data_IF_419471644238
#
_entry.id   IF_419471644238
#
_cell.length_a   1.000
_cell.length_b   1.000
_cell.length_c   1.000
_cell.angle_alpha   90.00
_cell.angle_beta   90.00
_cell.angle_gamma   90.00
#
_symmetry.space_group_name_H-M   'P 1'
#
loop_
_entity.id
_entity.type
_entity.pdbx_description
1 polymer ?
#
# COMPACT_ATOMS: atom_id res chain seq x y z
N UNK A 1 3.55 20.82 3.29
CA UNK A 1 3.61 20.53 4.17
C UNK A 1 4.09 21.33 5.55
N UNK A 2 3.92 21.11 6.72
CA UNK A 2 4.53 22.33 7.52
C UNK A 2 5.48 22.26 8.43
N UNK A 3 6.70 21.41 7.91
CA UNK A 3 8.22 21.14 8.00
C UNK A 3 8.94 20.70 7.31
N UNK A 4 8.93 21.41 5.94
CA UNK A 4 9.73 21.60 4.93
C UNK A 4 11.23 20.75 5.30
N UNK A 5 12.12 20.97 6.46
CA UNK A 5 13.23 20.40 6.63
C UNK A 5 13.30 19.20 6.99
N UNK A 6 12.11 18.29 7.30
CA UNK A 6 11.80 16.81 7.63
C UNK A 6 11.15 16.57 6.78
N UNK A 7 11.05 16.60 5.09
CA UNK A 7 10.67 16.73 3.77
C UNK A 7 11.48 15.35 3.29
N UNK A 8 11.02 14.05 3.29
CA UNK A 8 11.75 12.86 1.77
C UNK A 8 11.67 13.18 1.11
N UNK A 9 12.78 13.17 -0.36
CA UNK A 9 12.67 13.12 -1.32
C UNK A 9 11.88 12.01 -1.86
N UNK A 10 11.28 12.37 -2.92
CA UNK A 10 10.45 10.99 -3.95
C UNK A 10 11.30 10.02 -3.97
N UNK A 11 12.50 9.94 -4.18
CA UNK A 11 13.37 8.56 -4.11
C UNK A 11 13.14 7.63 -2.83
N UNK A 12 13.19 8.25 -1.77
CA UNK A 12 13.39 7.86 -0.12
C UNK A 12 11.73 7.43 -0.36
N UNK A 13 11.02 8.69 -1.08
CA UNK A 13 9.29 7.81 -0.54
C UNK A 13 8.87 6.43 -1.29
N UNK A 14 9.61 6.12 -2.57
CA UNK A 14 9.68 4.69 -3.13
C UNK A 14 10.03 4.12 -2.47
N UNK A 15 11.97 4.06 -1.95
CA UNK A 15 12.53 2.84 -1.04
C UNK A 15 11.23 2.68 0.05
N UNK A 16 10.68 3.76 0.50
CA UNK A 16 10.16 3.11 1.97
C UNK A 16 8.60 2.26 1.12
N UNK A 17 8.26 2.87 0.30
CA UNK A 17 6.97 2.07 -0.22
C UNK A 17 7.38 0.39 -1.05
N UNK A 18 8.23 0.61 -1.35
CA UNK A 18 9.36 -0.72 -2.00
C UNK A 18 9.53 -1.94 -0.41
N UNK A 19 10.04 -1.13 0.01
CA UNK A 19 10.97 -2.23 1.19
C UNK A 19 9.77 -2.28 2.20
N UNK A 20 9.24 -1.47 2.68
CA UNK A 20 7.84 -1.78 3.74
C UNK A 20 7.14 -2.90 3.57
N UNK A 21 6.71 -3.75 3.95
CA UNK A 21 5.57 -4.79 3.78
C UNK A 21 5.06 -4.80 3.65
N UNK A 22 3.70 -3.33 5.21
CA UNK A 22 2.27 -3.53 4.91
C UNK A 22 2.51 -2.00 5.02
N UNK A 23 0.68 -1.43 4.69
CA UNK A 23 0.49 0.05 4.85
C UNK A 23 -0.83 -0.16 4.99
N UNK A 24 -1.32 1.18 5.38
CA UNK A 24 -3.07 1.62 5.71
C UNK A 24 -3.32 2.03 4.48
N UNK A 25 -4.52 1.46 3.91
CA UNK A 25 -5.40 1.83 3.62
C UNK A 25 -6.62 3.02 3.94
N UNK A 26 -6.56 4.05 3.29
CA UNK A 26 -8.19 4.49 3.88
C UNK A 26 -8.84 5.31 2.85
N UNK A 27 -10.02 4.49 3.21
CA UNK A 27 -11.59 4.92 1.98
C UNK A 27 -12.01 5.40 2.74
N UNK A 28 -13.31 6.64 2.13
CA UNK A 28 -14.44 6.44 2.99
C UNK A 28 -15.41 5.30 2.58
N UNK A 29 -15.94 5.26 4.21
CA UNK A 29 -17.06 3.72 4.28
C UNK A 29 -18.18 3.89 4.70
N UNK A 30 -19.01 3.13 5.13
CA UNK A 30 -20.52 3.44 5.18
C UNK A 30 -20.61 4.54 6.49
N UNK A 31 -21.76 4.93 5.98
CA UNK A 31 -22.32 6.00 7.24
C UNK A 31 -20.60 7.00 7.63
N UNK A 32 -20.08 7.73 6.93
CA UNK A 32 -19.33 9.12 6.66
C UNK A 32 -18.07 8.57 7.70
N UNK A 33 -17.93 7.01 7.70
CA UNK A 33 -16.67 6.96 8.42
C UNK A 33 -15.69 6.43 7.60
N UNK A 34 -14.56 6.91 8.17
CA UNK A 34 -13.00 6.87 7.43
C UNK A 34 -12.93 5.23 7.57
N UNK A 35 -13.28 4.63 6.84
CA UNK A 35 -12.43 3.03 6.96
C UNK A 35 -10.96 2.91 6.51
N UNK A 36 -10.43 2.57 7.83
CA UNK A 36 -8.33 2.17 7.56
C UNK A 36 -8.68 1.18 8.09
N UNK A 37 -7.58 0.34 6.72
CA UNK A 37 -7.29 -1.07 6.70
C UNK A 37 -5.71 -1.17 6.51
N UNK A 38 -5.17 -2.11 7.20
CA UNK A 38 -3.49 -2.97 7.30
C UNK A 38 -3.98 -3.97 6.57
N UNK A 39 -3.04 -3.61 5.52
CA UNK A 39 -2.58 -4.55 4.03
C UNK A 39 -1.25 -5.13 3.48
N UNK A 40 -1.26 -6.04 3.04
CA UNK A 40 0.46 -6.23 2.09
C UNK A 40 0.25 -4.82 1.37
N UNK A 41 1.42 -4.81 0.56
CA UNK A 41 1.43 -4.41 -0.80
C UNK A 41 2.58 -4.12 -1.57
N UNK A 42 2.38 -3.69 -3.21
CA UNK A 42 3.82 -4.01 -3.46
C UNK A 42 3.83 -2.29 -4.64
N UNK A 43 4.69 -1.73 -4.49
CA UNK A 43 4.72 -0.47 -5.53
C UNK A 43 5.32 -1.09 -6.90
N UNK A 44 4.68 -0.57 -8.06
CA UNK A 44 5.37 -0.94 -9.43
C UNK A 44 5.08 0.54 -10.06
N UNK A 45 6.19 1.47 -10.52
CA UNK A 45 6.06 2.00 -11.62
C UNK A 45 5.22 3.43 -11.60
N UNK A 46 4.57 3.96 -10.00
CA UNK A 46 4.26 4.65 -9.90
C UNK A 46 2.65 4.39 -9.36
N UNK A 47 2.29 2.85 -8.84
CA UNK A 47 1.23 2.62 -8.36
C UNK A 47 1.43 1.28 -7.42
N UNK A 48 -0.16 1.11 -6.64
CA UNK A 48 0.76 0.43 -5.19
C UNK A 48 -0.50 -0.73 -5.97
N UNK A 49 0.05 -2.17 -5.73
CA UNK A 49 -0.74 -2.90 -5.88
C UNK A 49 -1.48 -4.31 -4.28
N UNK A 50 -2.52 -4.11 -3.98
CA UNK A 50 -2.75 -5.20 -3.31
C UNK A 50 -3.77 -5.95 -3.63
N UNK A 51 -4.39 -7.13 -2.78
CA UNK A 51 -5.35 -8.21 -2.90
C UNK A 51 -6.59 -8.26 -2.08
N UNK A 52 -7.38 -9.03 -2.36
CA UNK A 52 -8.81 -8.96 -1.59
C UNK A 52 -9.44 -10.22 -2.14
N UNK A 53 -10.36 -10.46 -1.82
CA UNK A 53 -11.46 -11.59 -1.88
C UNK A 53 -12.40 -11.14 -2.54
N UNK A 54 -12.75 -11.74 -3.32
CA UNK A 54 -14.10 -11.69 -4.20
C UNK A 54 -15.12 -11.16 -3.63
N UNK A 55 -15.69 -12.31 -2.91
CA UNK A 55 -16.67 -12.01 -1.94
C UNK A 55 -17.27 -11.58 -0.91
N UNK A 56 -16.65 -10.47 -0.29
CA UNK A 56 -16.14 -9.43 0.35
C UNK A 56 -15.58 -8.87 0.70
N UNK A 57 -16.10 -7.07 0.18
CA UNK A 57 -15.31 -5.96 0.25
C UNK A 57 -15.73 -4.83 0.51
N UNK A 58 -16.06 -4.21 1.59
CA UNK A 58 -16.39 -3.01 1.97
C UNK A 58 -15.28 -1.92 1.30
N UNK A 59 -13.96 -2.32 0.78
CA UNK A 59 -13.51 -1.40 -0.11
C UNK A 59 -13.88 -1.54 -1.39
N UNK A 60 -14.22 -2.79 -2.02
CA UNK A 60 -14.97 -2.57 -3.67
C UNK A 60 -16.44 -1.60 -3.08
N UNK A 61 -16.82 -1.42 -2.01
CA UNK A 61 -18.07 -0.93 -2.43
C UNK A 61 -18.03 0.82 -2.28
N UNK A 62 -16.88 0.96 -1.30
CA UNK A 62 -16.14 2.04 -0.81
C UNK A 62 -15.96 2.70 -2.56
N UNK A 63 -14.96 2.13 -3.45
CA UNK A 63 -14.38 2.99 -4.01
C UNK A 63 -15.50 3.34 -5.71
N UNK A 64 -16.20 2.18 -5.32
CA UNK A 64 -17.43 2.60 -6.72
C UNK A 64 -17.60 4.07 -6.06
N UNK A 65 -17.88 4.18 -4.75
CA UNK A 65 -19.20 5.58 -4.40
C UNK A 65 -17.65 6.46 -4.53
N UNK A 66 -16.27 6.40 -4.24
CA UNK A 66 -15.36 7.25 -3.78
C UNK A 66 -14.25 6.39 -4.21
N UNK A 67 -13.62 7.09 -5.61
CA UNK A 67 -12.34 6.53 -5.91
C UNK A 67 -10.96 6.87 -5.29
N UNK A 68 -11.43 8.35 -4.79
CA UNK A 68 -10.30 8.75 -3.96
C UNK A 68 -9.47 8.35 -2.77
N UNK A 69 -8.55 7.46 -2.57
CA UNK A 69 -8.28 7.03 -1.31
C UNK A 69 -6.36 7.94 -0.71
N UNK A 70 -6.40 6.97 0.22
CA UNK A 70 -4.84 7.57 0.65
C UNK A 70 -4.29 6.60 1.11
N UNK A 71 -3.54 6.44 1.09
CA UNK A 71 -2.64 4.95 1.53
C UNK A 71 -0.95 5.68 2.26
N UNK A 72 -1.19 4.98 3.99
CA UNK A 72 0.07 5.20 4.64
C UNK A 72 0.75 4.86 5.06
N UNK A 73 2.42 4.35 4.54
CA UNK A 73 3.15 3.43 4.96
C UNK A 73 4.15 4.30 5.89
N UNK A 74 4.11 3.37 7.15
CA UNK A 74 5.65 4.02 8.08
C UNK A 74 6.93 2.76 8.39
N UNK A 75 8.00 3.27 8.41
CA UNK A 75 9.15 2.28 9.10
C UNK A 75 8.84 1.57 10.44
N UNK A 76 9.81 1.00 10.65
CA UNK A 76 9.76 0.43 12.08
C UNK A 76 10.35 1.54 13.07
N UNK A 77 11.51 2.53 12.43
CA UNK A 77 12.04 3.29 13.28
C UNK A 77 13.26 2.87 13.88
N UNK A 78 13.92 4.15 14.52
CA UNK A 78 15.01 3.79 15.22
C UNK A 78 14.37 3.91 16.97
N UNK A 79 14.71 3.33 17.97
CA UNK A 79 14.49 4.24 19.30
C UNK A 79 16.25 4.79 19.58
N UNK A 80 15.78 6.15 19.66
CA UNK A 80 17.31 6.40 20.84
C UNK A 80 17.92 5.59 21.46
N UNK A 81 19.14 5.18 21.56
CA UNK A 81 19.79 4.86 23.24
C UNK A 81 19.55 5.54 24.43
N UNK A 82 19.74 4.44 25.40
CA UNK A 82 18.80 5.42 26.84
C UNK A 82 17.37 6.57 26.86
N UNK A 83 17.15 6.23 25.93
CA UNK A 83 15.73 7.05 25.65
C UNK A 83 14.66 6.58 25.43
N UNK A 84 13.86 7.56 25.21
CA UNK A 84 12.10 6.87 24.80
C UNK A 84 11.82 7.37 23.68
N UNK A 85 12.38 8.09 22.65
CA UNK A 85 11.64 8.50 21.57
C UNK A 85 12.49 8.14 20.68
N UNK A 86 11.61 7.90 19.42
CA UNK A 86 11.93 7.00 18.21
C UNK A 86 12.34 8.25 16.77
N UNK A 87 12.81 7.54 15.96
CA UNK A 87 13.00 8.85 14.44
C UNK A 87 12.64 7.80 13.83
N UNK A 88 11.48 7.62 12.97
CA UNK A 88 11.12 6.95 12.52
C UNK A 88 10.48 7.60 10.84
N UNK A 89 10.25 7.00 9.48
CA UNK A 89 9.95 7.76 8.18
C UNK A 89 8.78 6.99 7.96
N UNK A 90 7.75 8.18 7.46
CA UNK A 90 6.78 7.72 7.12
C UNK A 90 6.21 8.10 5.37
N UNK A 91 5.31 7.72 4.68
CA UNK A 91 4.51 8.12 3.22
C UNK A 91 2.75 8.22 3.24
N UNK A 92 2.79 9.23 3.08
CA UNK A 92 1.22 8.95 2.72
C UNK A 92 1.55 9.49 1.33
N UNK A 93 0.47 8.64 0.70
CA UNK A 93 -0.21 8.80 -0.94
C UNK A 93 -1.34 9.11 -0.96
N UNK A 94 -2.03 10.36 -1.66
CA UNK A 94 -3.29 10.54 -2.04
C UNK A 94 -3.03 9.89 -3.62
N UNK A 95 -4.06 9.10 -4.11
CA UNK A 95 -4.16 8.53 -5.60
C UNK A 95 -5.86 7.82 -5.48
N UNK A 96 -6.08 7.51 -6.85
CA UNK A 96 -7.27 6.90 -7.25
C UNK A 96 -7.38 5.16 -7.05
N UNK A 97 -8.29 4.22 -6.62
CA UNK A 97 -8.28 3.45 -6.81
C UNK A 97 -8.94 2.34 -7.60
N UNK A 98 -9.18 1.54 -8.13
CA UNK A 98 -9.88 0.97 -9.07
C UNK A 98 -9.18 -0.59 -9.00
N UNK A 99 -10.25 -1.98 -9.23
CA UNK A 99 -9.83 -3.26 -9.51
C UNK A 99 -9.48 -3.28 -10.72
N UNK A 100 -8.78 -4.42 -11.13
CA UNK A 100 -7.85 -5.07 -12.09
C UNK A 100 -8.93 -5.92 -12.72
N UNK A 101 -9.23 -5.41 -14.25
CA UNK A 101 -10.36 -7.18 -14.41
C UNK A 101 -9.81 -7.77 -15.25
N UNK A 102 -8.54 -7.57 -15.85
CA UNK A 102 -7.34 -8.04 -17.29
C UNK A 102 -6.81 -8.98 -16.32
N UNK A 103 -6.66 -9.92 -17.12
CA UNK A 103 -6.39 -11.64 -16.44
C UNK A 103 -4.63 -11.79 -17.23
N UNK A 104 -4.39 -10.96 -17.84
CA UNK A 104 -2.62 -10.74 -17.91
C UNK A 104 -2.60 -10.27 -16.92
N UNK A 105 -2.89 -9.02 -17.01
CA UNK A 105 -2.43 -7.25 -16.12
C UNK A 105 -2.46 -8.08 -14.56
N UNK A 106 -3.80 -8.74 -14.05
CA UNK A 106 -3.85 -9.24 -12.96
C UNK A 106 -2.54 -10.27 -12.63
N UNK A 107 -2.59 -11.08 -13.42
CA UNK A 107 -1.14 -12.45 -13.43
C UNK A 107 0.00 -11.73 -12.85
N UNK A 108 0.58 -10.45 -13.90
CA UNK A 108 1.65 -9.99 -13.85
C UNK A 108 2.06 -9.24 -12.37
N UNK A 109 0.87 -8.57 -11.80
CA UNK A 109 0.65 -7.54 -10.75
C UNK A 109 1.28 -8.80 -9.85
N UNK A 110 -0.21 -9.59 -8.88
CA UNK A 110 0.03 -10.47 -8.32
C UNK A 110 1.23 -11.31 -8.34
N UNK A 111 2.09 -11.90 -9.43
CA UNK A 111 3.25 -12.32 -9.33
C UNK A 111 4.24 -11.02 -8.56
N UNK A 112 4.15 -9.88 -9.18
CA UNK A 112 5.07 -8.85 -8.36
C UNK A 112 4.54 -8.79 -6.85
N UNK A 113 3.31 -8.68 -6.68
CA UNK A 113 3.29 -9.22 -5.43
C UNK A 113 3.48 -10.22 -4.21
N UNK A 114 3.62 -11.28 -4.71
CA UNK A 114 3.85 -12.52 -4.53
C UNK A 114 5.00 -12.62 -4.14
N UNK A 115 6.03 -12.54 -5.42
CA UNK A 115 7.37 -12.46 -5.03
C UNK A 115 8.28 -11.82 -4.34
N UNK A 116 7.09 -10.74 -3.75
CA UNK A 116 7.22 -9.58 -2.29
C UNK A 116 7.65 -10.27 -0.92
N UNK A 117 6.48 -11.58 -1.05
CA UNK A 117 6.07 -11.90 0.09
C UNK A 117 6.74 -13.63 0.37
N UNK A 118 6.18 -14.73 -0.82
CA UNK A 118 6.79 -15.62 -0.70
C UNK A 118 8.10 -16.09 -1.26
N UNK A 119 9.01 -16.79 -0.34
CA UNK A 119 10.08 -17.38 -0.68
C UNK A 119 10.92 -17.88 -1.79
N UNK A 120 9.68 -18.17 -2.96
CA UNK A 120 10.73 -18.88 -4.58
C UNK A 120 8.98 -17.98 -5.26
N UNK A 121 9.59 -17.84 -6.50
CA UNK A 121 8.89 -17.32 -7.60
C UNK A 121 7.79 -18.68 -7.69
N UNK A 122 8.27 -20.06 -7.72
CA UNK A 122 7.41 -20.95 -8.17
C UNK A 122 6.32 -20.75 -7.00
N UNK A 123 6.30 -20.82 -5.76
CA UNK A 123 5.35 -20.92 -4.33
C UNK A 123 4.45 -19.53 -5.11
N UNK A 124 5.42 -18.51 -5.79
CA UNK A 124 4.29 -17.23 -6.24
C UNK A 124 3.05 -17.69 -7.40
N UNK A 125 3.82 -18.54 -8.00
CA UNK A 125 2.75 -19.17 -9.31
C UNK A 125 2.02 -19.77 -9.27
N UNK A 126 2.29 -20.62 -8.12
CA UNK A 126 0.98 -21.78 -7.94
C UNK A 126 -0.32 -21.32 -6.41
N UNK A 127 -0.08 -20.41 -6.23
CA UNK A 127 -0.57 -19.64 -5.21
C UNK A 127 -1.62 -19.01 -6.24
N UNK A 128 -0.93 -18.61 -6.90
CA UNK A 128 -1.68 -17.73 -8.31
C UNK A 128 -2.54 -18.76 -8.93
N UNK A 129 -1.82 -19.69 -9.38
CA UNK A 129 -2.83 -20.77 -10.34
C UNK A 129 -3.84 -21.60 -9.00
N UNK A 130 -3.78 -21.55 -7.96
CA UNK A 130 -5.05 -22.02 -7.01
C UNK A 130 -5.93 -21.24 -7.14
N UNK A 131 -5.92 -19.52 -6.51
CA UNK A 131 -6.47 -18.82 -6.20
C UNK A 131 -7.27 -17.54 -7.14
N UNK A 132 -6.58 -17.40 -8.67
CA UNK A 132 -6.76 -16.53 -9.09
C UNK A 132 -8.11 -16.06 -9.10
N UNK A 133 -9.24 -17.28 -9.49
CA UNK A 133 -10.29 -16.92 -9.85
C UNK A 133 -11.10 -16.40 -8.67
N UNK A 134 -10.61 -16.42 -7.16
CA UNK A 134 -11.47 -15.77 -5.99
C UNK A 134 -10.68 -14.72 -5.59
N UNK A 135 -9.37 -14.44 -6.07
CA UNK A 135 -8.71 -13.26 -5.64
C UNK A 135 -9.12 -12.00 -6.70
N UNK A 136 -9.27 -10.83 -6.30
CA UNK A 136 -9.08 -9.31 -6.43
C UNK A 136 -8.18 -8.65 -6.54
N UNK A 137 -7.56 -8.43 -7.01
CA UNK A 137 -6.75 -7.11 -7.29
C UNK A 137 -6.80 -5.65 -7.88
N UNK A 138 -7.00 -5.12 -6.63
CA UNK A 138 -6.38 -3.59 -6.52
C UNK A 138 -4.78 -2.40 -6.79
N UNK A 139 -6.10 -1.67 -7.78
CA UNK A 139 -4.57 -0.37 -7.76
C UNK A 139 -4.66 1.00 -7.63
N UNK A 140 -3.75 1.58 -6.83
CA UNK A 140 -3.75 2.52 -6.44
C UNK A 140 -3.36 3.44 -7.29
N UNK A 141 -3.51 4.40 -8.42
CA UNK A 141 -2.93 5.48 -9.37
C UNK A 141 -2.35 6.51 -8.38
N UNK A 142 -0.66 6.46 -7.96
CA UNK A 142 -0.09 7.99 -7.40
C UNK A 142 -0.88 9.10 -7.84
N UNK A 143 -1.44 10.03 -7.61
CA UNK A 143 -1.26 11.23 -8.12
C UNK A 143 -0.64 12.29 -6.97
N UNK A 144 -0.51 11.97 -5.69
CA UNK A 144 0.76 12.98 -5.08
C UNK A 144 1.07 12.38 -3.89
N UNK A 145 2.25 12.48 -3.47
CA UNK A 145 3.21 11.63 -2.03
C UNK A 145 3.77 12.68 -1.51
N UNK A 146 3.93 12.30 -0.38
CA UNK A 146 4.99 13.07 0.38
C UNK A 146 4.98 12.46 1.41
N UNK A 147 6.15 12.28 2.39
CA UNK A 147 7.23 11.48 3.24
C UNK A 147 7.97 12.63 3.83
N UNK A 148 8.08 12.47 5.18
CA UNK A 148 9.08 12.87 6.31
C UNK A 148 9.41 11.93 7.12
N UNK A 149 10.61 12.34 7.79
CA UNK A 149 10.84 11.93 8.83
C UNK A 149 10.64 12.60 10.10
N UNK A 150 10.12 11.49 10.68
CA UNK A 150 9.73 12.09 12.38
C UNK A 150 10.79 11.92 13.45
N UNK A 151 11.16 12.75 13.88
CA UNK A 151 11.81 12.59 15.67
C UNK A 151 10.75 13.39 16.68
N UNK A 152 10.90 12.27 17.54
CA UNK A 152 10.00 12.32 18.48
C UNK A 152 9.97 12.91 19.90
N UNK A 153 11.68 13.28 19.75
CA UNK A 153 12.47 14.44 20.38
C UNK A 153 11.98 15.87 20.79
#
# INVERSE_FOLDING_TARGET
MRRAKQALSEEECIDILINEPRGVLAVLGDDEYPYAVPLSHVYVDGKIYFHGTIKESHKRDAIKKHEKVSFCVMDKGEKAEDSWWYTFKSVIVFGKMRTIEDKETKIEKLTYLGNKFFPTEEETKDEIDRLLDVTELYEITIEHMSGKVVNEK
#
